data_IF_291435902981
#
_entry.id   IF_291435902981
#
_cell.length_a   1.000
_cell.length_b   1.000
_cell.length_c   1.000
_cell.angle_alpha   90.00
_cell.angle_beta   90.00
_cell.angle_gamma   90.00
#
_symmetry.space_group_name_H-M   'P 1'
#
loop_
_entity.id
_entity.type
_entity.pdbx_description
1 polymer ?
#
# COMPACT_ATOMS: atom_id res chain seq x y z
N UNK A 1 13.91 15.87 2.09
CA UNK A 1 13.83 14.41 2.44
C UNK A 1 14.23 14.14 3.76
N UNK A 2 13.56 13.78 4.79
CA UNK A 2 14.35 13.35 6.37
C UNK A 2 15.28 12.58 5.95
N UNK A 3 15.06 11.18 4.99
CA UNK A 3 16.43 10.22 4.94
C UNK A 3 18.10 10.74 5.15
N UNK A 4 17.45 12.20 3.98
CA UNK A 4 18.76 13.09 4.03
C UNK A 4 19.69 13.44 5.41
N UNK A 5 18.77 13.69 6.12
CA UNK A 5 19.11 14.59 7.46
C UNK A 5 19.62 13.39 8.57
N UNK A 6 18.76 12.53 8.42
CA UNK A 6 19.60 11.24 9.20
C UNK A 6 20.41 10.49 8.83
N UNK A 7 20.82 10.57 7.69
CA UNK A 7 22.12 9.33 7.23
C UNK A 7 23.61 10.41 6.55
N UNK A 8 22.73 12.36 6.97
CA UNK A 8 23.94 12.78 6.88
C UNK A 8 24.92 13.17 5.20
N UNK A 9 24.27 12.34 4.15
CA UNK A 9 24.77 12.17 3.00
C UNK A 9 24.18 13.42 1.91
N UNK A 10 24.18 13.74 0.98
CA UNK A 10 23.67 14.22 -0.30
C UNK A 10 22.47 14.29 -0.47
N UNK A 11 20.97 15.19 -1.03
CA UNK A 11 19.93 15.01 -1.34
C UNK A 11 19.76 13.84 -2.07
N UNK A 12 20.97 13.60 -3.71
CA UNK A 12 20.79 12.53 -4.72
C UNK A 12 21.34 11.49 -3.91
N UNK A 13 21.70 11.18 -3.22
CA UNK A 13 22.11 9.67 -2.75
C UNK A 13 21.16 9.24 -1.45
N UNK A 14 20.91 10.25 -1.03
CA UNK A 14 19.29 9.58 -0.35
C UNK A 14 17.87 9.63 -1.04
N UNK A 15 17.55 9.92 -2.18
CA UNK A 15 16.60 9.60 -3.03
C UNK A 15 17.32 8.75 -2.97
N UNK A 16 17.97 8.35 -4.36
CA UNK A 16 18.05 7.59 -4.64
C UNK A 16 18.23 6.00 -3.97
N UNK A 17 18.63 5.63 -2.39
CA UNK A 17 18.41 5.29 -1.20
C UNK A 17 16.92 4.63 -1.30
N UNK A 18 16.22 5.66 -1.19
CA UNK A 18 14.80 5.78 -0.72
C UNK A 18 14.05 4.81 -2.02
N UNK A 19 14.19 5.08 -3.02
CA UNK A 19 13.50 4.16 -4.04
C UNK A 19 14.66 2.65 -4.45
N UNK A 20 15.80 2.32 -3.84
CA UNK A 20 16.08 0.64 -3.36
C UNK A 20 15.58 -0.03 -2.73
N UNK A 21 15.59 1.11 -1.63
CA UNK A 21 15.16 0.28 -0.42
C UNK A 21 13.46 0.05 -0.33
N UNK A 22 12.37 1.09 -1.14
CA UNK A 22 11.10 0.77 -1.39
C UNK A 22 11.05 -0.33 -2.28
N UNK A 23 11.82 -0.60 -3.41
CA UNK A 23 11.81 -1.74 -4.66
C UNK A 23 12.79 -3.00 -3.65
N UNK A 24 13.02 -3.61 -2.84
CA UNK A 24 13.22 -4.20 -2.05
C UNK A 24 12.43 -4.75 -1.27
N UNK A 25 11.80 -3.33 -0.28
CA UNK A 25 10.70 -4.15 0.25
C UNK A 25 9.50 -4.46 -0.47
N UNK A 26 8.91 -4.22 -1.95
CA UNK A 26 7.95 -4.45 -2.57
C UNK A 26 8.28 -5.76 -2.85
N UNK A 27 9.29 -5.85 -3.59
CA UNK A 27 10.24 -7.51 -3.84
C UNK A 27 9.87 -8.43 -3.12
N UNK A 28 10.80 -8.10 -1.64
CA UNK A 28 10.29 -8.89 -0.76
C UNK A 28 8.60 -9.33 0.00
N UNK A 29 7.65 -8.02 -0.06
CA UNK A 29 6.42 -8.80 -0.11
C UNK A 29 5.02 -9.22 -0.67
N UNK A 30 6.30 -9.13 -2.32
CA UNK A 30 5.27 -9.47 -3.63
C UNK A 30 4.12 -10.66 -3.26
N UNK A 31 5.47 -11.80 -2.75
CA UNK A 31 4.90 -13.05 -2.39
C UNK A 31 4.00 -13.47 -1.22
N UNK A 32 3.75 -12.20 -0.60
CA UNK A 32 3.31 -12.57 0.83
C UNK A 32 1.92 -12.71 0.87
N UNK A 33 0.99 -14.10 0.94
CA UNK A 33 -0.22 -15.09 1.28
C UNK A 33 -0.12 -14.35 3.08
N UNK A 34 -0.79 -13.75 3.38
CA UNK A 34 -1.59 -13.55 5.04
C UNK A 34 -2.64 -14.79 5.44
N UNK A 35 -2.67 -14.95 6.12
CA UNK A 35 -3.05 -16.22 6.82
C UNK A 35 -4.10 -16.27 8.31
N UNK A 36 -4.67 -16.75 8.46
CA UNK A 36 -5.75 -17.01 9.81
C UNK A 36 -6.07 -15.43 9.58
N UNK A 37 -6.75 -15.19 10.79
CA UNK A 37 -7.67 -13.87 10.95
C UNK A 37 -7.08 -12.39 10.15
N UNK A 38 -7.32 -12.10 9.07
CA UNK A 38 -6.89 -10.85 8.40
C UNK A 38 -8.07 -10.13 8.73
N UNK A 39 -7.95 -8.59 8.73
CA UNK A 39 -9.08 -7.75 8.56
C UNK A 39 -8.60 -6.93 7.64
N UNK A 40 -9.40 -6.42 6.84
CA UNK A 40 -9.37 -5.88 5.06
C UNK A 40 -10.42 -4.48 5.24
N UNK A 41 -9.57 -3.64 4.71
CA UNK A 41 -10.53 -2.67 4.47
C UNK A 41 -9.80 -1.64 3.57
N UNK A 42 -10.69 -0.80 2.97
CA UNK A 42 -10.24 -0.10 1.40
C UNK A 42 -10.24 1.43 1.50
N UNK A 43 -9.35 1.86 0.86
CA UNK A 43 -9.07 3.68 0.73
C UNK A 43 -8.66 3.97 -0.60
N UNK A 44 -9.14 5.01 -1.13
CA UNK A 44 -8.77 6.12 -2.55
C UNK A 44 -7.66 7.06 -1.78
N UNK A 45 -6.33 6.60 -2.24
CA UNK A 45 -5.22 7.64 -2.90
C UNK A 45 -5.27 8.33 -3.96
N UNK A 46 -4.89 9.84 -3.37
CA UNK A 46 -5.09 10.78 -4.77
C UNK A 46 -5.29 12.10 -4.35
N UNK A 47 -4.83 12.87 -4.71
CA UNK A 47 -4.83 14.78 -4.57
C UNK A 47 -6.08 15.35 -5.24
N UNK A 48 -6.41 16.43 -4.60
CA UNK A 48 -7.63 17.01 -5.36
C UNK A 48 -7.65 17.52 -6.58
N UNK A 49 -8.65 17.37 -7.82
CA UNK A 49 -8.68 17.86 -8.85
C UNK A 49 -9.59 19.00 -9.07
N UNK A 50 -9.33 19.61 -9.98
CA UNK A 50 -10.38 20.81 -10.39
C UNK A 50 -11.16 20.64 -11.53
N UNK A 51 -12.33 20.57 -11.36
CA UNK A 51 -13.03 20.23 -12.62
C UNK A 51 -13.26 18.67 -12.69
N UNK A 52 -13.31 17.85 -11.94
CA UNK A 52 -13.51 16.25 -11.87
C UNK A 52 -13.99 16.04 -11.53
N UNK A 53 -14.37 14.67 -11.37
CA UNK A 53 -15.27 13.98 -10.72
C UNK A 53 -15.31 14.30 -8.96
N UNK A 54 -15.89 14.53 -8.41
CA UNK A 54 -15.64 14.78 -6.46
C UNK A 54 -16.44 13.48 -6.14
N UNK A 55 -15.82 12.91 -4.91
CA UNK A 55 -15.54 11.74 -3.97
C UNK A 55 -14.90 10.72 -4.37
N UNK A 56 -15.48 9.13 -3.86
CA UNK A 56 -15.15 7.97 -4.41
C UNK A 56 -14.93 7.91 -6.06
N UNK A 57 -13.64 6.66 -6.30
CA UNK A 57 -13.32 6.80 -7.86
C UNK A 57 -13.52 8.11 -8.82
N UNK A 58 -13.13 9.10 -8.35
CA UNK A 58 -12.41 10.22 -8.89
C UNK A 58 -11.09 9.61 -9.66
N UNK A 59 -11.37 10.59 -11.09
CA UNK A 59 -9.77 9.89 -12.24
C UNK A 59 -8.58 9.91 -11.34
N UNK A 60 -8.03 10.78 -10.32
CA UNK A 60 -7.22 11.11 -9.77
C UNK A 60 -6.50 10.27 -8.78
N UNK A 61 -7.88 9.25 -7.84
CA UNK A 61 -7.81 8.39 -7.43
C UNK A 61 -7.84 7.03 -7.52
N UNK A 62 -6.61 6.71 -6.88
CA UNK A 62 -6.09 5.13 -7.20
C UNK A 62 -6.77 4.23 -6.07
N UNK A 63 -7.88 3.22 -6.02
CA UNK A 63 -8.19 2.88 -4.95
C UNK A 63 -7.34 1.37 -4.45
N UNK A 64 -7.01 1.18 -3.20
CA UNK A 64 -6.00 0.27 -2.79
C UNK A 64 -6.41 -0.51 -1.61
N UNK A 65 -6.23 -1.52 -1.50
CA UNK A 65 -6.71 -2.43 -0.01
C UNK A 65 -5.64 -2.84 1.17
N UNK A 66 -5.88 -1.87 2.01
CA UNK A 66 -5.09 -2.61 3.16
C UNK A 66 -5.60 -4.28 4.05
N UNK A 67 -5.31 -5.02 4.04
CA UNK A 67 -4.76 -5.99 4.74
C UNK A 67 -4.06 -6.41 5.66
N UNK A 68 -4.52 -6.48 7.32
CA UNK A 68 -3.88 -6.43 8.24
C UNK A 68 -3.96 -8.41 8.85
N UNK A 69 -2.76 -8.97 8.98
CA UNK A 69 -2.94 -10.19 10.20
C UNK A 69 -2.71 -9.79 11.49
N UNK A 70 -3.56 -10.38 11.89
CA UNK A 70 -3.55 -10.19 13.74
C UNK A 70 -3.12 -11.39 14.40
N UNK A 71 -2.09 -11.47 15.42
CA UNK A 71 -2.11 -12.84 16.07
C UNK A 71 -3.24 -13.28 16.75
N UNK A 72 -2.78 -14.89 17.07
CA UNK A 72 -4.06 -15.59 17.79
C UNK A 72 -5.02 -15.01 18.32
N UNK A 73 -4.24 -14.19 19.62
CA UNK A 73 -5.36 -13.72 20.42
C UNK A 73 -5.84 -12.30 19.80
N UNK A 74 -5.69 -12.06 18.55
CA UNK A 74 -6.53 -10.74 18.09
C UNK A 74 -6.21 -9.40 18.40
N UNK A 75 -4.80 -9.58 19.33
CA UNK A 75 -4.53 -8.02 19.52
C UNK A 75 -3.42 -7.47 19.47
N UNK A 76 -2.73 -8.37 18.36
CA UNK A 76 -1.45 -7.22 18.02
C UNK A 76 -1.29 -7.61 16.45
N UNK A 77 -1.02 -6.88 15.29
CA UNK A 77 -0.71 -6.70 13.92
C UNK A 77 0.67 -7.57 13.82
N UNK A 78 0.27 -8.25 13.08
CA UNK A 78 1.65 -9.02 12.71
C UNK A 78 1.98 -8.66 11.02
N UNK A 79 1.33 -8.90 10.31
CA UNK A 79 2.00 -8.46 8.97
C UNK A 79 0.77 -7.56 8.67
N UNK A 80 1.02 -6.65 7.61
CA UNK A 80 0.43 -6.23 6.48
C UNK A 80 0.86 -5.71 4.84
N UNK A 81 -0.34 -6.18 4.08
CA UNK A 81 -0.40 -6.05 2.62
C UNK A 81 -1.12 -4.89 2.33
N UNK A 82 -0.56 -3.95 1.85
CA UNK A 82 -1.41 -2.94 1.40
C UNK A 82 -1.08 -2.66 -0.49
N UNK A 83 -2.59 -2.37 -1.32
CA UNK A 83 -1.88 -2.28 -2.84
C UNK A 83 -2.66 -2.03 -3.17
N UNK A 84 -2.36 -1.23 -4.72
CA UNK A 84 -3.63 -0.89 -5.65
C UNK A 84 -4.09 -2.09 -6.52
N UNK A 85 -6.05 -1.80 -6.35
CA UNK A 85 -6.69 -2.74 -6.84
C UNK A 85 -7.28 -1.56 -8.04
N UNK A 86 -8.03 -2.74 -8.98
CA UNK A 86 -8.65 -1.40 -10.17
C UNK A 86 -9.76 -0.78 -9.73
N UNK A 87 -10.90 -2.38 -8.89
CA UNK A 87 -11.92 -1.16 -8.20
C UNK A 87 -12.32 -1.74 -7.17
N UNK A 88 -13.33 -1.44 -6.40
CA UNK A 88 -13.95 -2.25 -5.15
C UNK A 88 -14.95 -2.72 -5.61
N UNK A 89 -14.64 -4.32 -6.22
CA UNK A 89 -16.12 -4.51 -6.91
C UNK A 89 -15.32 -6.48 -6.56
N UNK A 90 -16.21 -6.82 -6.43
CA UNK A 90 -16.26 -8.81 -6.61
C UNK A 90 -14.79 -9.45 -7.80
N UNK A 91 -14.63 -8.74 -8.90
CA UNK A 91 -14.06 -9.35 -9.74
C UNK A 91 -12.30 -8.61 -9.46
N UNK A 92 -12.13 -7.60 -8.94
CA UNK A 92 -11.09 -6.72 -8.35
C UNK A 92 -10.40 -7.39 -7.34
N UNK A 93 -11.40 -8.19 -6.33
CA UNK A 93 -10.94 -8.20 -5.29
C UNK A 93 -10.33 -10.02 -5.12
N UNK A 94 -11.35 -10.42 -6.37
CA UNK A 94 -10.54 -12.06 -6.73
C UNK A 94 -9.39 -11.73 -7.56
N UNK A 95 -9.36 -11.25 -8.48
CA UNK A 95 -7.94 -11.14 -8.80
C UNK A 95 -6.87 -10.51 -8.22
N UNK A 96 -7.16 -10.05 -6.86
CA UNK A 96 -6.02 -9.58 -5.91
C UNK A 96 -5.95 -10.54 -4.95
N UNK A 97 -6.91 -11.69 -4.72
CA UNK A 97 -6.66 -12.96 -3.61
C UNK A 97 -5.58 -13.85 -4.00
N UNK A 98 -5.82 -13.56 -5.89
CA UNK A 98 -5.41 -14.79 -6.75
C UNK A 98 -4.00 -14.86 -6.93
N UNK A 99 -3.46 -13.57 -6.61
CA UNK A 99 -1.72 -13.03 -6.86
C UNK A 99 -0.60 -13.88 -6.33
#
# INVERSE_FOLDING_TARGET
LELKRHLGVTYKAAWRMKHKIMQAMTEREEPRKLKGFVQIDDAYLGGERNGGKRGRGAENKQPFVIAVQVDHNHEHPVFAVIEPVKAFDNASLKDWIAR
#
